data_IF_285286557891
#
_entry.id   IF_285286557891
#
_cell.length_a   1.000
_cell.length_b   1.000
_cell.length_c   1.000
_cell.angle_alpha   90.00
_cell.angle_beta   90.00
_cell.angle_gamma   90.00
#
_symmetry.space_group_name_H-M   'P 1'
#
loop_
_entity.id
_entity.type
_entity.pdbx_description
1 polymer ?
#
# COMPACT_ATOMS: atom_id res chain seq x y z
N UNK A 1 35.78 -74.29 30.47
CA UNK A 1 35.95 -72.83 31.55
C UNK A 1 35.22 -71.96 30.32
N UNK A 2 34.40 -71.40 29.25
CA UNK A 2 34.14 -70.09 28.66
C UNK A 2 33.95 -69.43 29.21
N UNK A 3 34.85 -67.99 28.82
CA UNK A 3 34.55 -66.53 29.33
C UNK A 3 33.76 -66.12 28.48
N UNK A 4 32.61 -65.86 29.01
CA UNK A 4 31.24 -64.89 28.13
C UNK A 4 31.71 -63.48 28.34
N UNK A 5 31.92 -62.88 26.98
CA UNK A 5 32.42 -61.21 27.10
C UNK A 5 30.70 -60.43 26.77
N UNK A 6 30.93 -59.49 27.91
CA UNK A 6 29.78 -58.90 28.04
C UNK A 6 30.28 -57.42 26.65
N UNK A 7 28.96 -57.67 25.74
CA UNK A 7 29.58 -56.20 25.04
C UNK A 7 28.42 -55.20 26.27
N UNK A 8 28.97 -54.25 26.31
CA UNK A 8 28.44 -52.80 26.31
C UNK A 8 27.83 -51.70 25.02
N UNK A 9 26.77 -52.25 25.28
CA UNK A 9 26.06 -50.65 23.92
C UNK A 9 25.99 -49.37 24.52
N UNK A 10 26.60 -48.21 24.03
CA UNK A 10 26.51 -47.61 24.20
C UNK A 10 25.47 -46.51 23.37
N UNK A 11 24.55 -46.60 23.81
CA UNK A 11 23.29 -45.39 23.29
C UNK A 11 23.54 -43.87 23.09
N UNK A 12 24.21 -43.44 21.80
CA UNK A 12 24.06 -42.31 21.70
C UNK A 12 23.13 -41.41 21.35
N UNK A 13 22.44 -40.58 22.47
CA UNK A 13 21.25 -39.76 22.21
C UNK A 13 22.06 -38.58 21.45
N UNK A 14 21.27 -38.40 20.75
CA UNK A 14 21.46 -37.51 19.70
C UNK A 14 20.53 -36.26 20.06
N UNK A 15 20.77 -35.30 21.05
CA UNK A 15 19.74 -33.90 21.25
C UNK A 15 19.63 -33.12 19.62
N UNK A 16 18.78 -33.54 18.91
CA UNK A 16 18.04 -32.73 17.44
C UNK A 16 17.49 -30.79 18.45
N UNK A 17 18.54 -30.00 18.69
CA UNK A 17 18.16 -29.15 18.66
C UNK A 17 17.59 -28.33 17.48
N UNK A 18 16.20 -28.06 17.43
CA UNK A 18 15.22 -27.31 16.78
C UNK A 18 15.31 -25.97 17.15
N UNK A 19 16.58 -25.38 15.96
CA UNK A 19 16.77 -24.01 16.22
C UNK A 19 14.68 -23.41 15.93
N UNK A 20 13.87 -22.67 16.32
CA UNK A 20 12.89 -22.03 15.71
C UNK A 20 13.49 -20.91 15.08
N UNK A 21 13.89 -20.59 13.69
CA UNK A 21 14.33 -19.54 13.37
C UNK A 21 12.27 -18.89 13.27
N UNK A 22 12.45 -17.68 14.44
CA UNK A 22 11.08 -16.59 14.02
C UNK A 22 11.95 -15.66 12.94
N UNK A 23 11.17 -15.63 11.93
CA UNK A 23 10.94 -14.53 10.78
C UNK A 23 10.56 -13.55 11.17
N UNK A 24 11.41 -12.67 11.44
CA UNK A 24 10.83 -10.98 12.03
C UNK A 24 9.82 -10.59 11.19
N UNK A 25 8.51 -10.79 12.05
CA UNK A 25 7.50 -10.41 11.35
C UNK A 25 7.65 -8.58 11.59
N UNK A 26 8.15 -8.00 10.31
CA UNK A 26 8.03 -6.73 9.37
C UNK A 26 6.49 -5.79 10.30
N UNK A 27 7.01 -5.67 12.09
CA UNK A 27 5.31 -5.19 11.95
C UNK A 27 5.62 -3.43 11.85
N UNK A 28 4.67 -3.26 10.98
CA UNK A 28 4.29 -2.31 10.24
C UNK A 28 4.50 -0.80 11.26
N UNK A 29 5.33 -0.03 11.13
CA UNK A 29 5.81 0.80 11.97
C UNK A 29 4.85 2.34 11.42
N UNK A 30 4.26 2.67 12.70
CA UNK A 30 3.14 4.05 12.35
C UNK A 30 3.76 4.75 11.76
N UNK A 31 3.22 5.14 10.67
CA UNK A 31 3.39 6.75 9.89
C UNK A 31 4.07 7.76 10.69
N UNK A 32 5.38 7.94 10.09
CA UNK A 32 6.11 9.01 10.74
C UNK A 32 5.37 10.72 9.83
N UNK A 33 4.87 11.02 10.69
CA UNK A 33 4.20 12.48 11.00
C UNK A 33 4.66 14.03 11.44
N UNK A 34 4.46 14.99 10.62
CA UNK A 34 5.37 16.07 10.98
C UNK A 34 5.02 17.33 11.75
N UNK A 35 3.69 16.39 12.22
CA UNK A 35 3.03 17.39 12.84
C UNK A 35 2.38 18.81 13.01
N UNK A 36 2.49 19.22 11.98
CA UNK A 36 2.59 20.71 11.39
C UNK A 36 0.96 21.35 10.87
N UNK A 37 0.52 22.25 11.64
CA UNK A 37 -0.57 23.19 11.29
C UNK A 37 -0.05 23.70 9.80
N UNK A 38 -1.03 24.28 8.97
CA UNK A 38 -2.49 23.77 8.75
C UNK A 38 -2.39 22.32 8.57
N UNK A 39 -1.30 21.27 7.44
CA UNK A 39 -1.74 20.46 7.19
C UNK A 39 -0.69 19.39 7.57
N UNK A 40 -1.01 18.40 8.40
CA UNK A 40 0.14 17.57 8.99
C UNK A 40 0.21 16.31 7.40
N UNK A 41 1.64 16.60 7.32
CA UNK A 41 2.08 15.23 6.16
C UNK A 41 2.35 14.18 7.25
N UNK A 42 1.84 13.13 7.03
CA UNK A 42 2.42 11.62 7.16
C UNK A 42 3.15 11.06 6.30
N UNK A 43 4.26 10.04 6.36
CA UNK A 43 4.62 9.04 5.18
C UNK A 43 4.73 8.24 5.88
N UNK A 44 5.21 6.65 5.36
CA UNK A 44 5.34 5.40 5.85
C UNK A 44 5.53 4.37 4.34
N UNK A 45 5.14 3.31 5.01
CA UNK A 45 5.73 2.56 3.69
C UNK A 45 4.58 1.01 4.37
N UNK A 46 4.04 0.20 3.56
CA UNK A 46 3.00 -1.08 3.64
C UNK A 46 3.70 -2.16 4.37
N UNK A 47 3.12 -3.19 4.54
CA UNK A 47 3.85 -4.34 4.29
C UNK A 47 4.50 -5.14 3.36
N UNK A 48 4.00 -5.19 2.09
CA UNK A 48 4.34 -5.15 0.66
C UNK A 48 5.60 -4.23 0.56
N UNK A 49 6.02 -3.52 1.13
CA UNK A 49 6.66 -2.35 0.49
C UNK A 49 6.12 -1.30 0.31
N UNK A 50 5.11 -0.75 -0.41
CA UNK A 50 4.75 0.14 -1.01
C UNK A 50 4.58 1.54 -0.04
N UNK A 51 5.63 2.69 -0.55
CA UNK A 51 5.57 4.11 0.12
C UNK A 51 4.44 4.48 0.27
N UNK A 52 3.59 5.32 1.00
CA UNK A 52 2.18 6.21 0.89
C UNK A 52 2.89 7.54 1.57
N UNK A 53 1.95 8.40 1.34
CA UNK A 53 1.67 9.76 1.84
C UNK A 53 0.04 9.59 2.45
N UNK A 54 0.05 10.59 3.46
CA UNK A 54 -0.91 11.07 3.73
C UNK A 54 -1.31 12.35 4.45
N UNK A 55 -2.01 13.22 3.84
CA UNK A 55 -2.41 14.82 4.39
C UNK A 55 -3.36 15.18 4.70
N UNK A 56 -3.62 15.64 6.03
CA UNK A 56 -4.17 15.78 6.93
C UNK A 56 -4.46 17.42 7.41
N UNK A 57 -6.02 17.79 6.83
CA UNK A 57 -6.22 19.05 7.29
C UNK A 57 -6.53 19.49 8.86
N UNK A 58 -6.30 20.95 9.37
CA UNK A 58 -6.54 20.79 10.93
C UNK A 58 -8.28 20.86 10.96
N UNK A 59 -8.72 21.32 10.10
CA UNK A 59 -10.03 20.98 10.23
C UNK A 59 -10.78 19.49 9.60
N UNK A 60 -9.98 19.05 9.84
CA UNK A 60 -10.11 17.40 9.38
C UNK A 60 -11.89 17.11 9.96
N UNK A 61 -12.69 16.70 9.22
CA UNK A 61 -14.02 15.87 9.17
C UNK A 61 -14.18 14.65 9.31
N UNK A 62 -13.46 14.03 9.26
CA UNK A 62 -13.60 12.52 9.36
C UNK A 62 -13.58 11.70 7.97
N UNK A 63 -13.67 12.39 7.00
CA UNK A 63 -13.21 12.06 5.74
C UNK A 63 -12.09 11.61 5.21
N UNK A 64 -11.54 10.75 4.39
CA UNK A 64 -10.67 10.67 3.70
C UNK A 64 -11.09 10.10 2.22
N UNK A 65 -10.04 11.11 1.59
CA UNK A 65 -9.87 10.67 0.16
C UNK A 65 -8.76 9.49 -0.43
N UNK A 66 -9.33 8.30 -0.76
CA UNK A 66 -7.91 7.44 -0.92
C UNK A 66 -8.35 7.30 -3.13
N UNK A 67 -6.52 8.09 -2.81
CA UNK A 67 -6.29 8.27 -4.39
C UNK A 67 -5.71 6.83 -4.56
N UNK A 68 -6.34 6.15 -5.80
CA UNK A 68 -5.18 5.25 -6.57
C UNK A 68 -4.92 6.06 -7.86
N UNK A 69 -3.59 6.08 -8.21
CA UNK A 69 -2.63 6.59 -9.31
C UNK A 69 -2.69 5.29 -10.79
N UNK A 70 -2.78 5.44 -11.87
CA UNK A 70 -2.62 5.39 -13.22
C UNK A 70 -1.91 4.03 -13.62
N UNK A 71 -1.49 3.55 -14.63
CA UNK A 71 -0.53 2.84 -14.75
C UNK A 71 0.68 3.25 -14.64
N UNK A 72 1.66 2.93 -14.37
CA UNK A 72 3.55 3.57 -14.22
C UNK A 72 3.98 2.21 -14.95
N UNK A 73 5.15 2.57 -16.10
CA UNK A 73 6.19 1.51 -16.34
C UNK A 73 6.47 0.89 -15.40
N UNK A 74 6.49 -0.37 -15.33
CA UNK A 74 7.45 -1.29 -14.99
C UNK A 74 8.86 -1.30 -15.07
N UNK A 75 9.40 -1.11 -15.78
CA UNK A 75 10.81 -0.71 -16.49
C UNK A 75 11.29 0.87 -16.80
N UNK A 76 12.80 0.59 -16.85
CA UNK A 76 13.40 2.11 -17.45
C UNK A 76 13.00 1.72 -18.86
N UNK A 77 13.12 3.27 -19.25
CA UNK A 77 12.76 3.35 -20.97
C UNK A 77 13.98 4.46 -20.92
N UNK A 78 14.52 4.01 -22.18
CA UNK A 78 15.34 4.72 -22.91
C UNK A 78 15.33 6.24 -23.79
N UNK A 79 16.40 7.20 -23.30
CA UNK A 79 15.78 8.25 -23.77
C UNK A 79 15.47 8.66 -24.80
N UNK A 80 15.84 7.82 -25.80
CA UNK A 80 15.77 7.55 -27.33
C UNK A 80 14.27 7.16 -28.10
N UNK A 81 13.39 6.99 -26.71
CA UNK A 81 12.16 6.37 -27.21
C UNK A 81 11.48 7.53 -26.69
N UNK A 82 10.18 7.97 -28.42
CA UNK A 82 9.91 9.21 -28.62
C UNK A 82 8.56 8.78 -27.83
N UNK A 83 7.71 9.88 -26.87
CA UNK A 83 6.82 10.38 -26.30
C UNK A 83 7.28 10.04 -24.46
N UNK A 84 7.82 8.67 -24.34
CA UNK A 84 8.17 8.47 -23.22
C UNK A 84 9.33 7.71 -22.73
N UNK A 85 10.25 8.42 -23.64
CA UNK A 85 12.23 8.21 -23.48
C UNK A 85 12.31 8.96 -22.09
N UNK A 86 13.09 8.07 -21.55
CA UNK A 86 14.32 8.85 -20.37
C UNK A 86 13.10 8.46 -19.22
N UNK A 87 12.14 7.97 -18.97
CA UNK A 87 11.34 7.26 -17.90
C UNK A 87 12.07 6.44 -17.16
N UNK A 88 11.63 6.94 -15.93
CA UNK A 88 12.46 6.17 -14.21
C UNK A 88 11.26 5.62 -14.01
N UNK A 89 11.68 4.01 -13.16
CA UNK A 89 10.53 3.21 -12.89
C UNK A 89 10.85 4.57 -11.45
N UNK A 90 9.33 4.66 -10.73
CA UNK A 90 9.12 5.47 -9.60
C UNK A 90 8.06 4.83 -8.99
N UNK A 91 7.87 4.32 -7.73
CA UNK A 91 7.01 4.25 -6.61
C UNK A 91 6.50 5.64 -6.00
N UNK A 92 6.93 6.64 -5.84
CA UNK A 92 6.63 7.88 -5.69
C UNK A 92 5.21 7.65 -5.51
N UNK A 93 4.42 8.03 -3.22
CA UNK A 93 3.12 8.30 -3.49
C UNK A 93 2.57 9.30 -4.29
N UNK A 94 0.87 9.29 -4.18
CA UNK A 94 0.51 10.32 -5.04
C UNK A 94 -0.76 10.22 -4.41
N UNK A 95 -1.05 11.35 -3.39
CA UNK A 95 -2.37 11.52 -2.93
C UNK A 95 -3.06 12.05 -3.73
N UNK A 96 -2.66 12.99 -4.60
CA UNK A 96 -3.58 13.48 -5.80
C UNK A 96 -3.24 13.38 -6.84
N UNK A 97 -3.91 13.67 -8.13
CA UNK A 97 -3.54 12.98 -9.51
C UNK A 97 -2.20 14.44 -9.47
N UNK A 98 -1.26 13.51 -10.08
CA UNK A 98 0.05 14.22 -10.44
C UNK A 98 0.66 15.37 -9.36
N UNK A 99 0.44 15.04 -7.77
CA UNK A 99 0.63 16.00 -7.07
C UNK A 99 0.33 17.36 -6.67
N UNK A 100 -1.11 17.58 -7.95
CA UNK A 100 -1.56 18.96 -7.99
C UNK A 100 -2.21 19.32 -6.40
N UNK A 101 -1.59 20.69 -6.65
CA UNK A 101 -1.95 21.31 -5.56
C UNK A 101 -3.39 22.24 -5.33
N UNK A 102 -4.23 22.46 -6.35
CA UNK A 102 -5.19 22.84 -6.72
C UNK A 102 -6.28 21.87 -6.11
N UNK A 103 -5.86 20.80 -6.20
CA UNK A 103 -6.75 19.41 -6.07
C UNK A 103 -6.49 19.47 -4.48
N UNK A 104 -5.88 19.63 -4.07
CA UNK A 104 -5.32 19.04 -2.39
C UNK A 104 -6.07 20.30 -2.00
N UNK A 105 -5.97 21.68 -2.38
CA UNK A 105 -6.58 22.87 -1.44
C UNK A 105 -8.01 22.72 -1.62
N UNK A 106 -8.16 22.14 -2.53
CA UNK A 106 -9.94 21.79 -2.65
C UNK A 106 -10.42 21.02 -1.40
N UNK A 107 -9.66 19.79 -1.40
CA UNK A 107 -10.00 18.52 -0.36
C UNK A 107 -10.26 19.40 0.97
N UNK A 108 -8.84 19.89 1.27
CA UNK A 108 -8.44 20.79 2.56
C UNK A 108 -9.51 21.71 2.76
N UNK A 109 -10.01 22.25 1.37
CA UNK A 109 -11.24 23.71 2.02
C UNK A 109 -12.31 22.90 2.74
N UNK A 110 -12.50 21.58 2.48
CA UNK A 110 -13.62 20.83 2.85
C UNK A 110 -13.39 20.21 4.03
N UNK A 111 -12.45 20.21 4.60
CA UNK A 111 -11.80 19.27 6.08
C UNK A 111 -11.86 17.81 5.36
N UNK A 112 -11.35 17.49 4.51
CA UNK A 112 -10.98 16.18 4.06
C UNK A 112 -9.55 15.61 3.64
N UNK A 113 -9.07 14.62 4.48
CA UNK A 113 -7.62 14.44 4.11
C UNK A 113 -7.68 13.53 3.00
N UNK A 114 -6.31 13.71 2.37
CA UNK A 114 -6.02 12.99 1.13
C UNK A 114 -5.05 11.85 1.82
N UNK A 115 -5.08 10.63 0.51
CA UNK A 115 -4.30 9.25 0.88
C UNK A 115 -3.96 8.78 -0.34
N UNK A 116 -2.35 8.35 -0.26
CA UNK A 116 -2.06 7.48 -1.96
C UNK A 116 -1.59 7.16 -1.40
N UNK A 117 -0.91 5.55 -2.08
CA UNK A 117 0.14 5.01 -2.24
C UNK A 117 0.97 4.84 -3.63
N UNK A 118 2.76 5.09 -3.48
CA UNK A 118 3.10 4.90 -4.48
C UNK A 118 2.73 3.13 -5.51
N UNK A 119 2.15 2.24 -4.81
CA UNK A 119 2.41 1.14 -4.72
C UNK A 119 3.91 0.11 -4.95
N UNK A 120 4.04 -0.58 -4.02
CA UNK A 120 5.16 -1.65 -4.38
C UNK A 120 5.48 -1.88 -5.49
N UNK A 121 5.08 -2.64 -6.37
CA UNK A 121 5.19 -2.77 -7.89
C UNK A 121 4.01 -1.82 -8.70
N UNK A 122 4.99 -1.69 -10.14
CA UNK A 122 4.29 -0.67 -11.45
C UNK A 122 4.32 -2.12 -12.34
N UNK A 123 3.21 -1.28 -13.23
CA UNK A 123 2.93 -2.10 -14.49
C UNK A 123 1.48 -2.66 -13.92
N UNK A 124 0.77 -3.71 -14.59
CA UNK A 124 -0.93 -4.34 -14.57
C UNK A 124 -0.40 -4.93 -13.02
N UNK A 125 -1.44 -4.32 -12.05
CA UNK A 125 -1.16 -4.57 -10.80
C UNK A 125 -2.23 -4.27 -9.57
N UNK A 126 -2.90 -4.48 -10.18
CA UNK A 126 -4.79 -4.19 -9.78
C UNK A 126 -5.34 -5.12 -7.88
N UNK A 127 -4.52 -6.07 -8.23
CA UNK A 127 -4.47 -7.26 -7.61
C UNK A 127 -3.65 -6.77 -6.40
N UNK A 128 -2.41 -6.63 -5.92
CA UNK A 128 -1.62 -6.27 -5.62
C UNK A 128 -2.20 -4.64 -4.93
N UNK A 129 -2.33 -3.66 -5.67
CA UNK A 129 -2.58 -2.42 -5.30
C UNK A 129 -3.62 -2.41 -4.47
N UNK A 130 -4.83 -3.21 -4.46
CA UNK A 130 -5.95 -3.48 -3.88
C UNK A 130 -5.74 -3.76 -2.46
N UNK A 131 -4.82 -5.04 -2.18
CA UNK A 131 -4.37 -5.10 -0.93
C UNK A 131 -3.65 -4.25 -0.38
N UNK A 132 -2.20 -3.18 -1.07
CA UNK A 132 -2.38 -2.05 -0.50
C UNK A 132 -3.29 -0.85 -0.20
N UNK A 133 -4.03 -0.69 -0.84
CA UNK A 133 -5.41 0.21 -0.62
C UNK A 133 -5.89 0.00 0.81
N UNK A 134 -6.18 -1.76 1.31
CA UNK A 134 -6.81 -1.83 2.14
C UNK A 134 -5.95 -1.87 3.36
N UNK A 135 -4.66 -2.41 3.61
CA UNK A 135 -3.92 -1.93 4.51
C UNK A 135 -3.78 -0.26 4.94
N UNK A 136 -3.57 0.44 3.70
CA UNK A 136 -3.37 1.70 4.08
C UNK A 136 -5.01 2.99 4.52
N UNK A 137 -5.88 2.56 4.35
CA UNK A 137 -7.83 2.12 4.61
C UNK A 137 -7.72 2.04 6.55
N UNK A 138 -6.83 0.77 6.37
CA UNK A 138 -6.45 0.55 8.26
C UNK A 138 -5.74 1.04 8.96
N UNK A 139 -4.51 1.73 8.55
CA UNK A 139 -3.46 2.19 9.39
C UNK A 139 -3.83 3.80 9.41
N UNK A 140 -4.53 4.06 8.19
CA UNK A 140 -5.39 5.53 8.45
C UNK A 140 -5.78 5.66 9.17
N UNK A 141 -7.09 4.67 9.68
CA UNK A 141 -8.42 4.58 10.51
C UNK A 141 -7.49 4.85 11.83
N UNK A 142 -6.40 3.92 11.83
CA UNK A 142 -5.81 3.48 13.22
C UNK A 142 -5.09 4.91 13.79
N UNK A 143 -4.23 5.26 12.98
CA UNK A 143 -3.77 6.75 13.19
C UNK A 143 -4.56 7.71 13.48
N UNK A 144 -5.81 8.07 12.34
CA UNK A 144 -6.60 8.86 12.51
C UNK A 144 -7.98 8.10 12.95
N UNK A 145 -8.39 7.91 14.50
CA UNK A 145 -9.62 7.64 14.54
C UNK A 145 -11.09 8.23 14.47
N UNK A 146 -10.83 9.32 14.60
CA UNK A 146 -12.22 10.16 13.80
C UNK A 146 -12.75 10.00 12.65
N UNK A 147 -11.68 9.29 11.50
CA UNK A 147 -12.42 8.48 10.28
C UNK A 147 -13.27 7.94 10.24
N UNK A 148 -14.66 8.57 9.85
CA UNK A 148 -16.13 8.12 9.72
C UNK A 148 -16.06 7.39 7.86
N UNK A 149 -15.34 8.00 7.15
CA UNK A 149 -15.56 7.89 6.02
C UNK A 149 -14.75 7.88 4.81
N UNK A 150 -14.77 7.29 3.73
CA UNK A 150 -13.84 6.70 3.20
C UNK A 150 -14.00 6.99 1.69
N UNK A 151 -13.74 7.58 0.71
CA UNK A 151 -13.90 7.65 -0.36
C UNK A 151 -12.64 7.21 -1.32
N UNK A 152 -12.84 6.21 -2.16
CA UNK A 152 -11.33 5.71 -2.98
C UNK A 152 -12.05 6.33 -4.38
N UNK A 153 -10.68 7.21 -5.01
CA UNK A 153 -11.00 7.10 -6.14
C UNK A 153 -9.46 6.95 -7.15
N UNK A 154 -9.93 7.21 -8.64
CA UNK A 154 -8.60 6.64 -9.25
C UNK A 154 -9.14 7.02 -11.03
N UNK A 155 -7.94 7.38 -11.53
CA UNK A 155 -8.05 7.13 -12.97
C UNK A 155 -7.26 5.97 -13.83
N UNK A 156 -8.15 5.51 -14.73
CA UNK A 156 -7.38 4.61 -15.57
C UNK A 156 -6.67 2.97 -14.89
N UNK A 157 -5.87 3.06 -14.89
CA UNK A 157 -5.78 1.72 -14.21
C UNK A 157 -6.10 1.89 -12.52
N UNK A 158 -6.17 2.92 -11.97
CA UNK A 158 -6.57 3.57 -10.87
C UNK A 158 -7.71 3.36 -10.67
N UNK A 159 -8.90 3.51 -11.79
CA UNK A 159 -9.92 3.03 -11.31
C UNK A 159 -10.89 1.95 -11.31
N UNK A 160 -9.90 0.96 -12.37
CA UNK A 160 -9.89 -0.51 -12.18
C UNK A 160 -9.74 -1.09 -10.90
N UNK A 161 -8.66 -0.28 -9.93
CA UNK A 161 -8.28 -0.95 -8.75
C UNK A 161 -9.28 -0.07 -7.53
N UNK A 162 -9.79 1.23 -7.71
CA UNK A 162 -10.86 1.63 -7.27
C UNK A 162 -12.08 1.01 -7.13
N UNK A 163 -12.48 0.51 -8.45
CA UNK A 163 -13.84 -0.39 -8.64
C UNK A 163 -13.55 -1.74 -8.26
N UNK A 164 -12.34 -2.58 -8.33
CA UNK A 164 -12.00 -4.06 -7.80
C UNK A 164 -12.09 -3.52 -5.96
N UNK A 165 -11.61 -2.57 -5.26
CA UNK A 165 -11.64 -2.33 -4.02
C UNK A 165 -13.04 -2.19 -3.38
N UNK A 166 -13.81 -1.56 -3.78
CA UNK A 166 -15.04 -1.85 -4.27
C UNK A 166 -15.95 -3.00 -3.61
N UNK A 167 -15.81 -3.88 -5.01
CA UNK A 167 -16.29 -5.20 -5.30
C UNK A 167 -16.00 -5.93 -4.07
N UNK A 168 -14.81 -5.99 -3.94
CA UNK A 168 -13.96 -7.12 -2.72
C UNK A 168 -13.88 -6.16 -1.71
N UNK A 169 -14.15 -4.84 -1.48
CA UNK A 169 -14.19 -4.53 0.29
C UNK A 169 -15.32 -3.74 0.30
N UNK A 170 -16.75 -3.77 -0.03
CA UNK A 170 -17.54 -2.91 0.19
C UNK A 170 -17.58 -2.08 1.22
N UNK A 171 -17.25 -3.14 2.42
CA UNK A 171 -17.18 -2.22 4.02
C UNK A 171 -16.52 -1.17 4.72
N UNK A 172 -15.11 -1.66 3.78
CA UNK A 172 -14.19 -0.51 3.86
C UNK A 172 -14.15 1.05 3.16
N UNK A 173 -15.16 1.04 1.75
CA UNK A 173 -15.51 2.38 1.41
C UNK A 173 -16.78 2.93 1.49
N UNK A 174 -17.22 4.36 1.40
CA UNK A 174 -18.70 4.96 1.42
C UNK A 174 -18.64 5.37 0.28
N UNK A 175 -17.89 5.56 0.02
CA UNK A 175 -18.49 5.83 -2.28
C UNK A 175 -16.90 5.95 -2.54
N UNK A 176 -17.10 5.34 -4.03
CA UNK A 176 -16.37 5.63 -5.12
C UNK A 176 -16.34 5.88 -6.13
N UNK A 177 -15.00 6.70 -7.19
CA UNK A 177 -15.08 7.66 -8.12
C UNK A 177 -14.00 6.90 -8.89
N UNK A 178 -14.17 5.58 -9.75
CA UNK A 178 -13.32 5.27 -10.52
C UNK A 178 -13.59 5.99 -11.74
N UNK A 179 -12.63 6.69 -12.34
CA UNK A 179 -12.79 7.66 -13.80
C UNK A 179 -11.77 7.15 -14.49
N UNK A 180 -12.05 7.04 -15.93
CA UNK A 180 -11.65 6.75 -17.42
C UNK A 180 -11.30 5.70 -17.31
N UNK A 181 -11.96 4.43 -16.34
CA UNK A 181 -11.63 3.09 -16.22
C UNK A 181 -11.54 2.31 -17.70
N UNK A 182 -10.00 1.68 -17.75
CA UNK A 182 -9.76 0.68 -18.79
C UNK A 182 -10.80 -1.02 -18.38
N UNK A 183 -12.34 -1.13 -18.62
CA UNK A 183 -13.30 -1.42 -18.07
C UNK A 183 -13.37 -2.80 -18.99
N UNK A 184 -12.78 -2.61 -20.33
CA UNK A 184 -13.19 -3.98 -20.88
C UNK A 184 -12.08 -4.32 -22.00
N UNK A 185 -11.25 -5.15 -20.87
CA UNK A 185 -10.23 -5.70 -20.78
C UNK A 185 -10.34 -7.41 -20.62
N UNK A 186 -11.23 -7.77 -21.40
CA UNK A 186 -11.72 -9.26 -21.65
C UNK A 186 -10.83 -9.97 -21.69
N UNK A 187 -10.09 -11.08 -21.09
CA UNK A 187 -8.95 -12.03 -21.53
C UNK A 187 -9.30 -12.22 -22.88
N UNK A 188 -9.00 -12.31 -23.93
CA UNK A 188 -9.20 -13.00 -25.02
C UNK A 188 -8.51 -14.37 -25.01
#
# INVERSE_FOLDING_TARGET
MKKVRLLSLLSVTALVTTVLVTAPTVANAAPACDGKSPIQSCVGVTSDGAPYAMQIPANFNGTVALYSHGYRYNVDIPAGIPLIGGYKITNTPEPVPGGNAEVAKYFFSQGIAIVGSGFARQGWNPDSAIKTNVELIDTFKKQFPKTTKVVAWGSSLGGVITQGLAEKHPELVSAVAPMCMADNIAPQ
#
